data_IF_187434124303
#
_entry.id   IF_187434124303
#
_cell.length_a   1.000
_cell.length_b   1.000
_cell.length_c   1.000
_cell.angle_alpha   90.00
_cell.angle_beta   90.00
_cell.angle_gamma   90.00
#
_symmetry.space_group_name_H-M   'P 1'
#
loop_
_entity.id
_entity.type
_entity.pdbx_description
1 polymer ?
#
# COMPACT_ATOMS: atom_id res chain seq x y z
N UNK A 1 -9.49 -3.05 -20.43
CA UNK A 1 -10.63 -3.24 -20.17
C UNK A 1 -10.62 -4.47 -19.01
N UNK A 2 -9.80 -5.35 -19.18
CA UNK A 2 -9.21 -6.34 -18.35
C UNK A 2 -9.39 -5.89 -16.51
N UNK A 3 -7.91 -5.11 -16.83
CA UNK A 3 -7.37 -4.42 -15.37
C UNK A 3 -8.36 -3.54 -15.14
N UNK A 4 -9.55 -3.29 -15.46
CA UNK A 4 -10.18 -1.99 -15.01
C UNK A 4 -11.84 -3.25 -13.95
N UNK A 5 -11.55 -3.98 -14.82
CA UNK A 5 -12.83 -5.03 -14.25
C UNK A 5 -12.03 -6.02 -13.14
N UNK A 6 -10.84 -6.25 -12.81
CA UNK A 6 -10.16 -6.57 -12.14
C UNK A 6 -10.00 -5.61 -10.48
N UNK A 7 -9.77 -4.20 -10.85
CA UNK A 7 -9.83 -3.17 -9.96
C UNK A 7 -10.84 -3.16 -9.71
N UNK A 8 -11.99 -3.11 -10.33
CA UNK A 8 -13.44 -2.75 -10.13
C UNK A 8 -13.82 -4.06 -8.97
N UNK A 9 -13.21 -5.26 -9.47
CA UNK A 9 -13.77 -6.58 -8.52
C UNK A 9 -13.25 -6.06 -6.87
N UNK A 10 -11.88 -6.30 -7.06
CA UNK A 10 -11.14 -5.30 -5.84
C UNK A 10 -11.29 -4.80 -4.70
N UNK A 11 -11.87 -3.68 -5.09
CA UNK A 11 -12.70 -2.80 -4.73
C UNK A 11 -14.07 -2.96 -4.46
N UNK A 12 -14.84 -3.45 -4.99
CA UNK A 12 -16.06 -4.58 -4.38
C UNK A 12 -16.01 -5.58 -3.34
N UNK A 13 -14.70 -6.47 -3.52
CA UNK A 13 -14.59 -7.14 -2.12
C UNK A 13 -14.52 -6.48 -1.09
N UNK A 14 -13.32 -5.08 -1.14
CA UNK A 14 -13.06 -4.56 -0.12
C UNK A 14 -13.81 -3.54 0.58
N UNK A 15 -15.05 -3.25 -0.12
CA UNK A 15 -16.24 -2.45 0.07
C UNK A 15 -17.04 -3.27 0.92
N UNK A 16 -17.52 -4.70 0.08
CA UNK A 16 -18.01 -6.20 0.94
C UNK A 16 -17.43 -6.35 2.03
N UNK A 17 -16.37 -6.60 2.38
CA UNK A 17 -15.77 -6.75 3.94
C UNK A 17 -15.58 -5.49 4.67
N UNK A 18 -15.76 -4.45 4.18
CA UNK A 18 -16.37 -3.47 5.48
C UNK A 18 -17.91 -3.69 6.07
N UNK A 19 -18.29 -4.22 5.53
CA UNK A 19 -19.64 -4.81 6.13
C UNK A 19 -19.65 -5.89 6.89
N UNK A 20 -18.62 -6.56 7.34
CA UNK A 20 -18.23 -7.82 7.74
C UNK A 20 -17.62 -7.41 9.15
N UNK A 21 -18.65 -7.91 10.48
CA UNK A 21 -18.43 -7.84 11.35
C UNK A 21 -16.43 -7.86 11.89
N UNK A 22 -16.06 -7.00 12.62
CA UNK A 22 -14.61 -7.12 12.82
C UNK A 22 -14.11 -8.48 13.58
N UNK A 23 -15.28 -8.55 13.92
CA UNK A 23 -15.49 -10.01 14.71
C UNK A 23 -14.74 -11.46 13.92
N UNK A 24 -15.26 -11.10 12.96
CA UNK A 24 -15.23 -12.52 11.72
C UNK A 24 -14.37 -12.06 11.11
N UNK A 25 -13.94 -10.70 10.82
CA UNK A 25 -12.63 -10.37 9.61
C UNK A 25 -11.60 -10.56 10.56
N UNK A 26 -11.55 -11.53 11.80
CA UNK A 26 -9.96 -11.88 12.85
C UNK A 26 -9.16 -12.64 12.01
N UNK A 27 -8.60 -12.30 11.31
CA UNK A 27 -7.41 -13.43 10.42
C UNK A 27 -6.44 -14.20 11.73
N UNK A 28 -6.73 -13.92 12.83
CA UNK A 28 -6.11 -14.69 13.89
C UNK A 28 -6.65 -15.89 13.97
N UNK A 29 -8.27 -16.09 13.74
CA UNK A 29 -8.95 -16.55 14.18
C UNK A 29 -8.89 -17.81 13.62
N UNK A 30 -8.64 -19.06 14.24
CA UNK A 30 -9.01 -20.78 13.65
C UNK A 30 -10.38 -20.76 13.57
N UNK A 31 -11.24 -21.43 12.43
CA UNK A 31 -12.16 -21.21 12.41
C UNK A 31 -13.13 -22.71 11.75
N UNK A 32 -12.07 -23.70 11.38
CA UNK A 32 -11.90 -25.42 10.76
C UNK A 32 -10.82 -25.15 10.80
N UNK A 33 -10.98 -26.80 10.28
CA UNK A 33 -10.04 -28.09 9.97
C UNK A 33 -8.80 -26.97 8.94
N UNK A 34 -7.64 -27.39 8.87
CA UNK A 34 -6.70 -27.08 8.30
C UNK A 34 -6.76 -28.22 6.67
N UNK A 35 -6.57 -26.73 5.60
CA UNK A 35 -6.54 -27.33 3.71
C UNK A 35 -7.81 -27.78 3.50
N UNK A 36 -9.19 -27.49 3.90
CA UNK A 36 -10.79 -28.04 3.45
C UNK A 36 -10.78 -27.59 2.06
N UNK A 37 -11.35 -28.11 1.43
CA UNK A 37 -11.60 -27.71 0.15
C UNK A 37 -12.46 -26.71 -0.06
N UNK A 38 -12.57 -26.01 -1.34
CA UNK A 38 -13.91 -25.07 -1.38
C UNK A 38 -15.19 -25.77 -1.07
N UNK A 39 -16.20 -25.45 -0.31
CA UNK A 39 -17.75 -25.91 -0.19
C UNK A 39 -18.04 -24.40 0.48
N UNK A 40 -20.10 -24.76 0.16
CA UNK A 40 -20.18 -23.87 0.53
C UNK A 40 -20.02 -22.88 1.57
N UNK A 41 -19.78 -23.63 2.89
CA UNK A 41 -19.40 -22.92 3.92
C UNK A 41 -17.80 -22.28 4.06
N UNK A 42 -16.97 -22.30 2.86
CA UNK A 42 -15.90 -22.08 2.65
C UNK A 42 -15.79 -22.12 1.39
N UNK A 43 -15.87 -20.77 0.95
CA UNK A 43 -16.35 -20.74 -0.58
C UNK A 43 -14.86 -20.96 -1.28
N UNK A 44 -13.75 -20.36 -0.52
CA UNK A 44 -12.43 -20.33 -1.23
C UNK A 44 -11.68 -21.35 -0.14
N UNK A 45 -12.07 -22.82 0.09
CA UNK A 45 -11.19 -23.43 1.27
C UNK A 45 -10.93 -22.52 2.39
N UNK A 46 -10.12 -23.23 3.34
CA UNK A 46 -9.24 -23.10 4.76
C UNK A 46 -7.66 -23.14 3.92
N UNK A 47 -6.96 -22.41 4.90
CA UNK A 47 -5.32 -22.15 4.74
C UNK A 47 -4.90 -23.29 5.83
N UNK A 48 -3.36 -23.41 5.76
CA UNK A 48 -2.87 -24.22 7.12
C UNK A 48 -3.31 -24.00 8.15
N UNK A 49 -3.41 -22.80 8.85
CA UNK A 49 -4.32 -22.60 9.89
C UNK A 49 -5.63 -22.63 9.96
N UNK A 50 -6.91 -23.42 9.38
CA UNK A 50 -7.62 -23.30 9.52
C UNK A 50 -8.36 -22.42 9.05
N UNK A 51 -7.84 -21.32 8.52
CA UNK A 51 -8.56 -20.00 8.74
C UNK A 51 -9.02 -19.76 7.12
N UNK A 52 -10.13 -18.96 7.03
CA UNK A 52 -11.29 -18.57 5.59
C UNK A 52 -10.44 -18.06 4.80
N UNK A 53 -9.98 -18.74 3.95
CA UNK A 53 -9.29 -18.45 2.69
C UNK A 53 -10.08 -16.82 1.96
N UNK A 54 -11.17 -16.88 1.83
CA UNK A 54 -11.92 -15.77 1.76
C UNK A 54 -11.68 -14.50 2.23
N UNK A 55 -12.37 -14.71 3.83
CA UNK A 55 -12.11 -13.47 4.85
C UNK A 55 -10.62 -12.89 4.87
N UNK A 56 -9.52 -14.26 4.40
CA UNK A 56 -7.84 -12.99 4.25
C UNK A 56 -7.88 -12.56 3.07
N UNK A 57 -8.84 -12.99 1.94
CA UNK A 57 -8.78 -12.39 0.81
C UNK A 57 -9.06 -11.00 0.66
N UNK A 58 -10.32 -10.78 1.81
CA UNK A 58 -11.17 -9.65 1.81
C UNK A 58 -10.62 -8.95 3.05
N UNK A 59 -10.21 -9.30 3.83
CA UNK A 59 -9.07 -8.08 4.37
C UNK A 59 -8.09 -7.77 4.07
N UNK A 60 -7.24 -8.80 3.34
CA UNK A 60 -6.05 -8.33 2.15
C UNK A 60 -6.26 -7.23 1.21
N UNK A 61 -7.60 -7.53 0.84
CA UNK A 61 -7.92 -6.48 -0.18
C UNK A 61 -8.20 -5.07 0.40
N UNK A 62 -8.85 -5.17 2.00
CA UNK A 62 -8.82 -4.04 2.22
C UNK A 62 -7.58 -3.03 2.67
N UNK A 63 -6.42 -3.80 3.41
CA UNK A 63 -5.51 -3.54 3.60
C UNK A 63 -4.96 -2.44 2.69
N UNK A 64 -4.50 -3.43 1.06
CA UNK A 64 -3.99 -3.38 0.03
C UNK A 64 -4.56 -2.00 -0.25
N UNK A 65 -5.51 -1.83 -0.84
CA UNK A 65 -6.30 -0.50 -0.98
C UNK A 65 -5.76 0.86 -0.15
N UNK A 66 -5.91 0.13 0.92
CA UNK A 66 -6.10 1.36 2.04
C UNK A 66 -4.73 1.89 1.77
N UNK A 67 -3.76 1.15 2.08
CA UNK A 67 -2.16 1.43 1.98
C UNK A 67 -1.70 2.14 0.99
N UNK A 68 -2.32 1.38 -0.18
CA UNK A 68 -2.21 1.67 -1.55
C UNK A 68 -2.37 3.41 -1.96
N UNK A 69 -3.61 3.63 -1.67
CA UNK A 69 -4.46 5.07 -2.10
C UNK A 69 -3.60 6.14 -1.12
N UNK A 70 -3.72 5.77 0.49
CA UNK A 70 -2.90 6.27 1.23
C UNK A 70 -1.46 6.92 0.67
N UNK A 71 -0.81 5.66 0.81
CA UNK A 71 0.71 6.11 0.35
C UNK A 71 0.92 6.87 -0.83
N UNK A 72 0.24 6.70 -1.59
CA UNK A 72 0.10 7.34 -3.39
C UNK A 72 -0.31 8.64 -3.05
N UNK A 73 -0.97 9.17 -2.27
CA UNK A 73 -2.01 9.97 -2.00
C UNK A 73 -0.39 11.12 -1.30
N UNK A 74 0.13 10.49 -0.17
CA UNK A 74 1.08 11.47 0.41
C UNK A 74 2.93 11.49 -0.61
N UNK A 75 2.51 10.65 -1.57
CA UNK A 75 4.32 10.81 -2.29
C UNK A 75 3.71 11.19 -3.16
N UNK A 76 2.52 11.34 -3.91
CA UNK A 76 2.23 12.97 -5.08
C UNK A 76 2.13 14.11 -4.42
N UNK A 77 1.51 14.11 -3.04
CA UNK A 77 1.46 16.02 -2.30
C UNK A 77 3.24 16.30 -2.67
N UNK A 78 3.76 15.23 -2.12
CA UNK A 78 5.30 15.42 -1.75
C UNK A 78 5.94 16.00 -3.02
N UNK A 79 5.67 14.85 -3.92
CA UNK A 79 6.43 15.21 -5.10
C UNK A 79 5.41 16.47 -6.04
N UNK A 80 4.44 16.19 -6.15
CA UNK A 80 3.85 17.34 -6.46
C UNK A 80 4.82 18.73 -6.14
N UNK A 81 4.75 19.21 -4.79
CA UNK A 81 5.26 20.00 -4.16
C UNK A 81 6.73 20.60 -4.51
N UNK A 82 7.59 19.45 -4.34
CA UNK A 82 8.84 19.84 -4.46
C UNK A 82 9.15 20.01 -6.27
N UNK A 83 8.36 19.32 -6.59
CA UNK A 83 8.67 19.48 -8.55
C UNK A 83 7.87 20.69 -8.60
N UNK A 84 6.67 21.78 -8.36
CA UNK A 84 6.51 23.00 -8.58
C UNK A 84 7.76 23.26 -8.03
N UNK A 85 7.60 23.56 -7.03
CA UNK A 85 8.86 24.30 -6.45
C UNK A 85 10.37 24.15 -7.01
N UNK A 86 10.52 23.17 -7.61
CA UNK A 86 11.78 23.24 -7.76
C UNK A 86 11.64 23.71 -9.45
N UNK A 87 10.67 23.65 -9.73
CA UNK A 87 10.46 23.94 -11.29
C UNK A 87 10.41 25.73 -11.43
N UNK A 88 9.84 25.87 -10.73
CA UNK A 88 9.46 27.55 -10.33
C UNK A 88 10.35 28.44 -10.15
N UNK A 89 10.83 27.56 -8.90
CA UNK A 89 12.59 28.72 -8.09
C UNK A 89 13.61 28.44 -9.23
N UNK A 90 13.85 29.38 -10.01
CA UNK A 90 15.59 29.11 -10.57
C UNK A 90 16.55 29.31 -9.42
N UNK A 91 18.15 29.04 -9.97
CA UNK A 91 19.06 29.22 -8.64
C UNK A 91 19.55 28.09 -8.15
N UNK A 92 19.57 28.66 -6.50
CA UNK A 92 19.86 28.07 -5.29
C UNK A 92 19.00 27.22 -4.76
N UNK A 93 17.35 27.86 -4.95
CA UNK A 93 16.56 26.66 -4.37
C UNK A 93 16.07 25.14 -4.96
N UNK A 94 15.51 25.96 -6.23
CA UNK A 94 15.86 24.78 -7.29
C UNK A 94 16.75 23.62 -7.24
N UNK A 95 18.29 24.56 -7.64
CA UNK A 95 19.20 23.64 -7.68
C UNK A 95 19.04 22.53 -6.57
N UNK A 96 19.01 22.97 -4.98
CA UNK A 96 19.13 22.22 -4.00
C UNK A 96 18.06 21.01 -3.96
N UNK A 97 16.44 21.44 -4.85
CA UNK A 97 15.72 20.37 -4.62
C UNK A 97 15.70 19.45 -5.31
N UNK A 98 16.57 19.71 -6.42
CA UNK A 98 16.57 18.76 -7.41
C UNK A 98 17.83 17.86 -7.53
N UNK A 99 18.38 18.23 -6.38
CA UNK A 99 19.67 17.12 -6.19
C UNK A 99 19.51 16.13 -4.92
N UNK A 100 18.35 16.89 -4.09
CA UNK A 100 17.47 16.06 -2.84
C UNK A 100 16.87 15.11 -3.72
N UNK A 101 16.53 15.78 -4.54
CA UNK A 101 15.81 14.44 -5.41
C UNK A 101 16.33 13.27 -6.04
N UNK A 102 17.50 13.97 -6.67
CA UNK A 102 18.50 13.34 -7.34
C UNK A 102 19.33 12.09 -6.14
N UNK A 103 19.61 12.77 -5.63
CA UNK A 103 19.53 11.58 -3.79
C UNK A 103 18.99 10.25 -3.49
N UNK A 104 17.59 10.61 -3.36
CA UNK A 104 16.86 9.88 -3.40
C UNK A 104 16.41 8.96 -4.62
N UNK A 105 16.89 9.20 -5.67
CA UNK A 105 16.36 8.43 -6.98
C UNK A 105 17.93 7.34 -6.47
N UNK A 106 18.85 7.97 -6.32
CA UNK A 106 20.23 6.73 -6.29
C UNK A 106 20.21 5.81 -5.14
N UNK A 107 19.20 6.22 -4.34
CA UNK A 107 19.32 5.21 -2.99
C UNK A 107 18.22 3.97 -3.62
N UNK A 108 18.92 2.86 -3.26
CA UNK A 108 18.10 1.68 -3.48
C UNK A 108 16.73 1.62 -2.94
N UNK A 109 15.89 1.71 -3.40
CA UNK A 109 13.79 1.77 -2.89
C UNK A 109 13.93 0.58 -2.02
N UNK A 110 14.42 -0.61 -1.90
CA UNK A 110 13.96 -1.20 -1.38
C UNK A 110 14.69 -1.82 -0.40
N UNK A 111 15.83 -1.77 -0.07
CA UNK A 111 16.68 -1.76 1.67
C UNK A 111 16.58 -0.24 1.89
N UNK A 112 16.08 0.93 1.75
CA UNK A 112 15.80 2.06 2.32
C UNK A 112 14.41 1.52 3.07
N UNK A 113 13.24 0.85 2.39
CA UNK A 113 12.03 0.78 2.63
C UNK A 113 12.14 -0.07 4.26
N UNK A 114 13.09 -1.09 3.62
CA UNK A 114 13.22 -2.07 4.80
C UNK A 114 13.81 -1.80 6.06
N UNK A 115 14.87 -0.82 5.84
CA UNK A 115 15.50 -0.04 6.97
C UNK A 115 14.34 0.83 7.55
N UNK A 116 13.87 1.67 7.00
CA UNK A 116 12.79 2.36 7.77
C UNK A 116 11.04 1.50 8.36
N UNK A 117 11.17 0.77 7.46
CA UNK A 117 10.44 0.18 8.09
C UNK A 117 10.77 -1.01 9.34
N UNK A 118 12.08 -1.01 10.03
CA UNK A 118 12.62 -1.80 11.00
C UNK A 118 12.47 -1.13 12.18
N UNK A 119 12.89 0.36 12.02
CA UNK A 119 12.89 1.12 12.91
C UNK A 119 11.71 1.60 13.55
N UNK A 120 10.68 2.04 12.07
CA UNK A 120 9.51 2.43 12.51
C UNK A 120 8.56 1.89 13.35
N UNK A 121 8.81 0.54 12.76
CA UNK A 121 8.24 -0.96 13.79
C UNK A 121 7.02 -1.42 12.85
N UNK A 122 6.37 -2.29 12.84
CA UNK A 122 5.26 -3.35 12.45
C UNK A 122 3.56 -2.18 12.69
N UNK A 123 3.57 -1.37 11.78
CA UNK A 123 2.31 -0.49 11.73
C UNK A 123 1.59 -0.07 10.52
N UNK A 124 0.19 -0.11 9.93
CA UNK A 124 -0.19 0.12 8.99
C UNK A 124 -0.09 2.18 8.62
N UNK A 125 0.20 2.64 9.46
CA UNK A 125 0.45 4.06 9.43
C UNK A 125 1.90 4.04 9.11
N UNK A 126 3.47 3.48 10.01
CA UNK A 126 4.35 3.13 9.38
C UNK A 126 4.62 2.85 8.17
N UNK A 127 3.91 1.78 7.79
CA UNK A 127 4.20 1.30 5.74
C UNK A 127 3.83 2.04 4.98
N UNK A 128 2.68 3.04 5.60
CA UNK A 128 2.24 4.10 4.39
C UNK A 128 3.26 5.49 4.68
N UNK A 129 3.38 5.96 5.58
CA UNK A 129 4.79 6.72 5.81
C UNK A 129 5.80 6.29 4.73
N UNK A 130 6.65 5.13 5.06
CA UNK A 130 7.58 4.60 4.58
C UNK A 130 7.25 4.95 2.86
N UNK A 131 6.38 3.90 2.46
CA UNK A 131 6.08 4.01 0.55
C UNK A 131 6.04 5.50 0.44
N UNK A 132 5.02 6.34 1.11
CA UNK A 132 4.65 7.27 0.70
C UNK A 132 6.13 8.40 0.27
N UNK A 133 6.53 8.42 1.51
CA UNK A 133 8.24 8.90 1.61
C UNK A 133 8.97 8.49 0.61
N UNK A 134 9.53 7.79 0.25
CA UNK A 134 10.20 6.96 -0.36
C UNK A 134 10.25 6.78 -2.18
N UNK A 135 8.71 7.27 -2.04
CA UNK A 135 8.20 6.59 -3.65
C UNK A 135 8.26 8.47 -4.41
N UNK A 136 8.05 9.30 -3.47
CA UNK A 136 8.08 10.87 -3.96
C UNK A 136 8.92 11.42 -5.09
N UNK A 137 10.42 11.05 -5.10
CA UNK A 137 11.16 11.88 -5.87
C UNK A 137 10.59 11.20 -7.52
N UNK A 138 10.26 10.20 -7.79
CA UNK A 138 9.73 9.77 -9.30
C UNK A 138 8.59 10.81 -9.97
N UNK A 139 7.53 11.01 -8.72
CA UNK A 139 6.47 12.14 -9.06
C UNK A 139 7.15 14.10 -9.26
N UNK A 140 8.20 14.26 -8.04
CA UNK A 140 8.76 15.39 -8.39
C UNK A 140 9.31 15.58 -9.92
N UNK A 141 9.89 14.65 -10.16
CA UNK A 141 10.66 14.47 -11.46
C UNK A 141 9.91 14.54 -12.77
N UNK A 142 8.62 14.12 -12.51
CA UNK A 142 7.82 14.24 -13.82
C UNK A 142 7.32 15.77 -13.62
N UNK A 143 6.98 16.32 -13.06
CA UNK A 143 6.14 17.67 -12.52
C UNK A 143 6.91 18.88 -12.87
N UNK A 144 8.39 18.68 -12.52
CA UNK A 144 9.38 19.63 -13.09
C UNK A 144 9.57 19.78 -14.51
#
# INVERSE_FOLDING_TARGET
MLGLAILLIFIGVAIAAFFIPASALDVTKVSADPFLPPSLTWPLGTDDSGRSVLLLVAKGAQISLLVGFAATLLSMFIGTTVGIVSGHYRGMTGGVLDRMTDWFLVIPYLPLAIVLATVLGRSLLNIIIVIGVTSWPGTARLIR
#
